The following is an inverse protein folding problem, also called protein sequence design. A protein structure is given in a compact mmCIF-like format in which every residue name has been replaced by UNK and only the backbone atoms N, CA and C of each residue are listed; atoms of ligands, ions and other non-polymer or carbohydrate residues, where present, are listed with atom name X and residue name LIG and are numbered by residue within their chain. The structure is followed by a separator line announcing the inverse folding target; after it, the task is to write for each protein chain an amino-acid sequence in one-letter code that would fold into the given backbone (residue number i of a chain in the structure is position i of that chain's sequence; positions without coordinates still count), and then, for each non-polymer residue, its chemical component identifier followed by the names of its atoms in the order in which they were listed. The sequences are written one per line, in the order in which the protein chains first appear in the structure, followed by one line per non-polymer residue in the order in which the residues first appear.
data_IF_512446226804
#
_entry.id   IF_512446226804
#
_cell.length_a   1.000
_cell.length_b   1.000
_cell.length_c   1.000
_cell.angle_alpha   90.00
_cell.angle_beta   90.00
_cell.angle_gamma   90.00
#
_symmetry.space_group_name_H-M   'P 1'
#
loop_
_entity.id
_entity.type
_entity.pdbx_description
1 polymer ?
#
# COMPACT_ATOMS: atom_id res chain seq x y z
N UNK A 1 -13.59 -18.94 24.64
CA UNK A 1 -13.06 -17.41 24.69
C UNK A 1 -14.28 -16.58 24.40
N UNK A 2 -14.01 -15.38 24.74
CA UNK A 2 -15.68 -14.23 25.00
C UNK A 2 -16.42 -14.58 23.82
N UNK A 3 -16.13 -14.70 22.89
CA UNK A 3 -17.00 -14.56 21.16
C UNK A 3 -17.87 -16.49 21.42
N UNK A 4 -17.73 -17.21 21.96
CA UNK A 4 -18.34 -18.38 22.19
C UNK A 4 -17.90 -19.39 20.77
N UNK A 5 -16.75 -18.78 19.69
CA UNK A 5 -16.34 -19.46 19.02
C UNK A 5 -17.13 -18.76 18.04
N UNK A 6 -17.75 -17.89 17.77
CA UNK A 6 -18.61 -17.07 16.63
C UNK A 6 -17.38 -16.24 16.36
N UNK A 7 -17.44 -15.71 15.53
CA UNK A 7 -16.22 -14.56 14.61
C UNK A 7 -17.23 -14.12 13.05
N UNK A 8 -17.61 -12.73 13.44
CA UNK A 8 -17.84 -12.07 12.22
C UNK A 8 -17.13 -10.89 12.18
N UNK A 9 -17.21 -11.11 10.54
CA UNK A 9 -15.79 -9.95 10.13
C UNK A 9 -17.03 -8.72 9.51
N UNK A 10 -16.65 -7.59 10.09
CA UNK A 10 -17.26 -6.18 9.18
C UNK A 10 -16.35 -5.78 7.96
N UNK A 11 -15.49 -6.11 7.48
CA UNK A 11 -14.39 -5.92 6.39
C UNK A 11 -13.96 -7.43 6.23
N UNK A 12 -14.10 -7.71 4.60
CA UNK A 12 -13.83 -8.24 3.52
C UNK A 12 -12.21 -8.75 3.99
N UNK A 13 -11.63 -9.73 3.52
CA UNK A 13 -10.75 -10.42 3.60
C UNK A 13 -9.51 -9.70 2.98
N UNK A 14 -7.93 -10.02 3.17
CA UNK A 14 -7.20 -9.74 2.26
C UNK A 14 -7.07 -10.08 0.93
N UNK A 15 -7.91 -11.51 0.36
CA UNK A 15 -7.47 -11.82 -0.74
C UNK A 15 -8.35 -11.13 -1.73
N UNK A 16 -9.67 -10.71 -0.99
CA UNK A 16 -10.51 -9.42 -2.39
C UNK A 16 -10.18 -8.19 -2.24
N UNK A 17 -9.79 -7.80 -1.22
CA UNK A 17 -8.56 -6.73 -1.30
C UNK A 17 -7.90 -6.34 -1.61
N UNK A 18 -7.03 -7.37 -1.56
CA UNK A 18 -5.64 -7.31 -2.71
C UNK A 18 -6.11 -7.06 -3.85
N UNK A 19 -7.11 -7.77 -4.34
CA UNK A 19 -7.58 -8.52 -5.73
C UNK A 19 -8.12 -6.47 -6.30
N UNK A 20 -9.26 -6.15 -5.28
CA UNK A 20 -9.79 -5.18 -5.78
C UNK A 20 -8.83 -3.75 -6.03
N UNK A 21 -7.95 -3.59 -5.42
CA UNK A 21 -6.55 -2.51 -5.07
C UNK A 21 -5.69 -2.79 -6.50
N UNK A 22 -5.58 -4.08 -7.01
CA UNK A 22 -4.66 -4.18 -7.84
C UNK A 22 -5.79 -3.55 -9.63
N UNK A 23 -7.14 -4.52 -9.15
CA UNK A 23 -7.86 -4.08 -10.42
C UNK A 23 -7.86 -2.40 -10.65
N UNK A 24 -7.70 -1.61 -9.90
CA UNK A 24 -7.79 -0.10 -9.29
C UNK A 24 -6.55 0.30 -10.21
N UNK A 25 -5.57 0.03 -9.23
CA UNK A 25 -4.07 0.11 -10.10
C UNK A 25 -4.26 0.21 -11.59
N UNK A 26 -4.27 -1.31 -11.73
CA UNK A 26 -4.18 -1.49 -13.32
C UNK A 26 -5.08 -0.06 -14.29
N UNK A 27 -6.28 -0.10 -13.66
CA UNK A 27 -7.08 1.06 -13.92
C UNK A 27 -6.66 2.19 -13.87
N UNK A 28 -5.94 2.81 -13.04
CA UNK A 28 -4.91 3.86 -13.59
C UNK A 28 -3.99 4.09 -14.34
N UNK A 29 -3.74 2.95 -15.31
CA UNK A 29 -2.88 2.82 -16.34
C UNK A 29 -1.44 2.71 -15.92
N UNK A 30 -1.02 2.30 -14.93
CA UNK A 30 0.19 1.86 -14.14
C UNK A 30 0.68 0.66 -14.47
N UNK A 31 1.99 0.63 -15.55
CA UNK A 31 2.34 -0.42 -15.84
C UNK A 31 3.35 -1.02 -14.72
N UNK A 32 3.61 -0.07 -14.55
CA UNK A 32 4.95 -1.14 -13.64
C UNK A 32 5.11 -0.72 -11.67
N UNK A 33 4.34 -1.51 -10.55
CA UNK A 33 3.78 -1.43 -9.62
C UNK A 33 5.30 -1.88 -8.45
N UNK A 34 5.00 -1.35 -7.74
CA UNK A 34 6.20 -2.04 -6.41
C UNK A 34 5.73 -2.09 -5.22
N UNK A 35 5.45 -3.10 -4.57
CA UNK A 35 5.12 -2.97 -3.48
C UNK A 35 6.15 -3.33 -1.99
N UNK A 36 6.09 -2.23 -0.97
CA UNK A 36 6.56 -2.19 0.08
C UNK A 36 5.65 -2.57 1.43
N UNK A 37 5.90 -3.66 1.87
CA UNK A 37 4.86 -4.39 2.95
C UNK A 37 5.92 -4.12 4.32
N UNK A 38 4.77 -3.76 5.39
CA UNK A 38 5.49 -3.63 6.91
C UNK A 38 5.47 -5.08 6.97
N UNK A 39 6.09 -6.03 8.03
CA UNK A 39 6.57 -7.46 8.35
C UNK A 39 5.00 -7.74 9.62
N UNK A 40 4.06 -8.24 8.88
CA UNK A 40 3.05 -8.34 9.25
C UNK A 40 2.21 -10.32 8.25
N UNK A 41 1.80 -10.92 8.95
CA UNK A 41 1.04 -12.04 8.63
C UNK A 41 -0.05 -11.73 7.09
N UNK A 42 -0.25 -10.41 6.90
CA UNK A 42 -1.13 -10.31 5.84
C UNK A 42 -0.14 -9.44 4.38
N UNK A 43 1.09 -9.14 5.01
CA UNK A 43 1.74 -8.91 3.83
C UNK A 43 2.02 -9.84 2.69
N UNK A 44 2.66 -10.86 2.66
CA UNK A 44 2.52 -12.00 1.86
C UNK A 44 1.46 -12.27 0.74
N UNK A 45 0.81 -12.78 1.42
CA UNK A 45 -0.64 -13.06 0.63
C UNK A 45 -1.54 -11.83 0.23
N UNK A 46 -1.25 -10.86 0.30
CA UNK A 46 -1.48 -10.02 -0.31
C UNK A 46 -0.68 -9.07 -1.38
N UNK A 47 1.00 -9.40 -0.98
CA UNK A 47 1.72 -9.62 -2.45
C UNK A 47 1.22 -10.36 -3.38
N UNK A 48 0.97 -11.76 -3.28
CA UNK A 48 0.25 -13.10 -4.07
C UNK A 48 -0.22 -12.60 -4.79
N UNK A 49 -1.40 -12.06 -3.95
CA UNK A 49 -2.97 -11.74 -5.25
C UNK A 49 -2.40 -10.63 -5.95
N UNK A 50 -1.91 -9.73 -5.47
CA UNK A 50 -1.61 -8.16 -5.87
C UNK A 50 -1.23 -8.33 -7.18
N UNK A 51 -0.22 -8.94 -7.49
CA UNK A 51 0.70 -9.62 -8.36
C UNK A 51 -0.03 -10.17 -9.17
N UNK A 52 -0.45 -11.16 -9.26
CA UNK A 52 -1.83 -12.62 -9.66
C UNK A 52 -2.53 -11.45 -10.60
N UNK A 53 -3.15 -10.09 -9.88
CA UNK A 53 -4.27 -9.60 -10.68
C UNK A 53 -3.83 -8.29 -11.16
N UNK A 54 -2.32 -8.05 -10.93
CA UNK A 54 -1.73 -6.88 -12.07
C UNK A 54 -1.27 -7.67 -13.35
N UNK A 55 -0.68 -8.87 -13.18
CA UNK A 55 -0.70 -9.19 -14.50
C UNK A 55 -1.78 -9.91 -15.33
N UNK A 56 -3.06 -10.28 -14.71
CA UNK A 56 -3.90 -10.51 -15.52
C UNK A 56 -5.11 -9.25 -15.71
N UNK A 57 -4.21 -8.02 -15.54
CA UNK A 57 -4.78 -6.76 -15.91
C UNK A 57 -4.17 -6.21 -16.88
N UNK A 58 -3.32 -6.48 -17.07
CA UNK A 58 -1.92 -5.50 -18.14
C UNK A 58 -0.94 -4.63 -17.19
N UNK A 59 -0.41 -4.70 -16.09
CA UNK A 59 0.40 -4.55 -15.33
C UNK A 59 0.91 -5.68 -14.56
N UNK A 60 2.14 -5.20 -14.06
CA UNK A 60 3.52 -5.73 -13.67
C UNK A 60 3.66 -5.47 -12.22
N UNK A 61 3.77 -6.22 -11.38
CA UNK A 61 4.58 -5.85 -10.16
C UNK A 61 6.22 -6.11 -10.22
N UNK A 62 6.65 -5.13 -10.19
CA UNK A 62 7.83 -4.73 -10.73
C UNK A 62 9.08 -5.71 -9.89
N UNK A 63 8.62 -5.69 -8.19
CA UNK A 63 9.23 -5.80 -7.08
C UNK A 63 8.16 -6.00 -6.08
N UNK A 64 8.55 -6.53 -5.02
CA UNK A 64 8.40 -6.24 -3.70
C UNK A 64 9.17 -6.24 -2.84
N UNK A 65 9.28 -5.96 -1.07
CA UNK A 65 9.75 -6.11 -0.31
C UNK A 65 9.02 -5.92 1.16
N UNK A 66 9.37 -6.78 2.59
CA UNK A 66 8.87 -6.77 3.37
C UNK A 66 10.14 -5.94 4.20
N UNK A 67 9.73 -4.90 5.10
CA UNK A 67 10.43 -4.37 6.21
C UNK A 67 10.06 -4.73 7.70
N UNK A 68 11.37 -4.46 8.27
CA UNK A 68 10.56 -4.64 9.65
C UNK A 68 10.29 -2.95 10.44
N UNK A 69 9.33 -2.95 11.25
CA UNK A 69 8.52 -1.83 11.99
C UNK A 69 9.78 -1.36 12.52
N UNK A 70 9.43 0.14 13.30
CA UNK A 70 10.18 0.66 14.03
C UNK A 70 11.49 1.32 13.73
N UNK A 71 11.23 1.67 12.68
CA UNK A 71 12.57 2.33 11.75
C UNK A 71 12.71 3.43 11.90
N UNK A 72 13.43 4.38 11.80
CA UNK A 72 13.30 5.98 11.87
C UNK A 72 13.53 6.32 10.36
N UNK A 73 14.11 5.66 9.48
CA UNK A 73 14.01 5.84 8.10
C UNK A 73 14.18 4.48 7.59
N UNK A 74 13.16 4.26 6.27
CA UNK A 74 13.17 3.32 4.99
C UNK A 74 14.48 3.57 3.90
N UNK A 75 15.50 4.20 3.67
CA UNK A 75 16.14 4.73 2.79
C UNK A 75 16.27 3.49 2.11
N UNK A 76 17.31 2.82 2.28
CA UNK A 76 17.65 1.80 1.85
C UNK A 76 17.01 0.52 0.91
N UNK A 77 15.55 0.51 1.48
CA UNK A 77 14.31 -0.24 0.97
C UNK A 77 13.50 0.81 0.07
N UNK A 78 13.73 2.06 0.20
CA UNK A 78 13.15 2.92 -0.75
C UNK A 78 13.94 2.90 -1.92
N UNK A 79 15.09 2.74 -1.77
CA UNK A 79 16.77 2.80 -3.02
C UNK A 79 16.19 1.82 -3.83
N UNK A 80 16.07 0.47 -2.96
CA UNK A 80 15.98 -0.19 -3.78
C UNK A 80 14.50 -0.70 -4.76
N UNK A 81 13.49 -0.28 -4.15
CA UNK A 81 12.17 -0.17 -5.14
C UNK A 81 12.63 0.98 -6.24
N UNK A 82 13.29 1.95 -5.66
CA UNK A 82 13.82 2.72 -6.59
C UNK A 82 14.36 2.48 -8.28
N UNK A 83 15.16 1.29 -7.60
CA UNK A 83 16.05 0.75 -8.86
C UNK A 83 15.16 0.39 -9.79
N UNK A 84 13.96 -0.75 -9.72
CA UNK A 84 13.13 -1.19 -9.99
C UNK A 84 12.17 0.20 -11.32
N UNK A 85 12.78 1.31 -11.00
CA UNK A 85 11.83 2.34 -11.80
C UNK A 85 10.19 2.32 -11.50
N UNK A 86 9.45 2.29 -10.95
CA UNK A 86 7.86 2.04 -10.43
C UNK A 86 7.49 3.11 -11.17
N UNK A 87 6.24 3.19 -11.98
CA UNK A 87 5.59 4.11 -11.66
C UNK A 87 4.40 4.10 -10.70
N UNK A 88 4.13 3.29 -9.90
CA UNK A 88 3.23 3.33 -8.61
C UNK A 88 3.86 2.54 -7.30
N UNK A 89 3.77 3.11 -6.07
CA UNK A 89 4.18 2.55 -4.87
C UNK A 89 3.44 2.28 -4.21
N UNK A 90 2.73 1.10 -3.64
CA UNK A 90 1.80 0.63 -2.78
C UNK A 90 2.63 0.53 -1.40
N UNK A 91 2.12 1.48 -0.71
CA UNK A 91 2.86 1.31 1.04
C UNK A 91 1.94 0.57 1.63
N UNK A 92 2.23 -0.70 1.93
CA UNK A 92 1.41 -1.77 2.57
C UNK A 92 2.05 -1.91 4.02
N UNK A 93 1.27 -0.55 4.63
CA UNK A 93 1.72 -0.60 6.14
C UNK A 93 0.53 0.12 7.09
N UNK A 94 1.30 0.84 8.09
CA UNK A 94 0.37 1.38 9.19
C UNK A 94 0.82 3.44 8.87
N UNK A 95 0.02 3.87 9.81
CA UNK A 95 0.17 5.42 10.27
C UNK A 95 1.60 5.62 10.49
N UNK A 96 2.40 4.82 11.05
CA UNK A 96 3.90 5.14 11.54
C UNK A 96 4.79 4.94 10.68
N UNK A 97 4.49 4.04 10.17
CA UNK A 97 5.69 3.74 8.79
C UNK A 97 5.61 3.84 7.62
N UNK A 98 4.08 3.93 7.20
CA UNK A 98 3.98 5.14 5.95
C UNK A 98 4.13 6.27 6.48
N UNK A 99 4.27 7.26 7.49
CA UNK A 99 4.53 8.19 7.19
C UNK A 99 5.97 8.49 7.11
N UNK A 100 6.70 7.58 7.83
CA UNK A 100 8.73 7.84 7.11
C UNK A 100 8.78 7.40 5.97
N UNK A 101 7.88 6.48 5.25
CA UNK A 101 8.07 6.23 3.73
C UNK A 101 7.43 6.95 2.80
N UNK A 102 6.48 7.66 2.91
CA UNK A 102 6.54 9.36 2.34
C UNK A 102 7.26 10.10 2.36
N UNK A 103 7.73 10.55 3.31
CA UNK A 103 9.26 11.43 3.78
C UNK A 103 10.37 10.88 2.97
N UNK A 104 10.75 9.75 3.14
CA UNK A 104 11.85 8.92 2.45
C UNK A 104 11.53 8.75 1.18
N UNK A 105 10.83 8.71 0.59
CA UNK A 105 10.24 9.13 -1.04
C UNK A 105 10.10 10.46 -1.52
N UNK A 106 9.83 11.15 -1.05
CA UNK A 106 9.71 12.73 -1.15
C UNK A 106 11.39 12.94 -1.72
N UNK A 107 12.28 12.48 -0.02
CA UNK A 107 13.68 13.22 -0.27
C UNK A 107 14.45 12.33 -1.11
N UNK A 108 14.04 10.90 -1.71
CA UNK A 108 14.57 10.23 -2.98
C UNK A 108 14.15 10.88 -4.06
N UNK A 109 13.38 11.95 -4.25
CA UNK A 109 12.83 12.40 -5.47
C UNK A 109 11.56 11.50 -6.35
N UNK A 110 10.75 10.58 -5.53
CA UNK A 110 10.38 9.82 -6.15
C UNK A 110 8.90 10.57 -6.39
N UNK A 111 8.62 10.83 -7.35
CA UNK A 111 7.37 11.52 -8.46
C UNK A 111 6.00 10.79 -8.61
N UNK A 112 6.43 9.79 -8.91
CA UNK A 112 5.56 8.22 -9.20
C UNK A 112 4.20 8.28 -8.55
N UNK A 113 3.44 7.51 -8.37
CA UNK A 113 2.25 7.33 -7.88
C UNK A 113 1.95 6.19 -6.27
N UNK A 114 1.64 7.34 -5.36
CA UNK A 114 1.74 6.67 -3.84
C UNK A 114 0.38 5.97 -3.80
N UNK A 115 0.42 4.86 -3.41
CA UNK A 115 -1.42 4.44 -2.97
C UNK A 115 -0.81 3.69 -1.31
N UNK A 116 -2.06 3.70 -0.59
CA UNK A 116 -1.69 3.19 0.20
C UNK A 116 -3.32 2.45 0.90
N UNK A 117 -3.68 1.75 1.70
CA UNK A 117 -4.81 2.15 3.01
C UNK A 117 -5.13 3.35 3.58
N UNK A 118 -6.37 3.53 3.44
CA UNK A 118 -6.46 4.87 4.08
C UNK A 118 -6.73 4.92 5.92
N UNK A 119 -6.31 3.75 6.25
CA UNK A 119 -5.97 3.42 7.74
C UNK A 119 -4.73 3.76 8.01
N UNK A 120 -3.79 3.79 6.91
CA UNK A 120 -2.74 4.35 7.12
C UNK A 120 -1.96 5.91 6.77
N UNK A 121 -3.29 6.60 6.23
CA UNK A 121 -2.52 7.87 5.39
C UNK A 121 -3.83 8.81 6.48
N UNK A 122 -3.51 8.87 7.69
CA UNK A 122 -5.04 9.55 8.53
C UNK A 122 -4.80 11.00 8.47
N UNK A 123 -5.77 11.78 8.66
CA UNK A 123 -5.82 13.55 8.93
C UNK A 123 -4.37 13.52 9.79
N UNK A 124 -4.03 12.81 11.02
CA UNK A 124 -3.05 13.40 11.69
C UNK A 124 -1.56 12.58 10.93
N UNK A 125 -1.56 11.64 9.93
CA UNK A 125 -0.39 11.56 9.03
C UNK A 125 -0.19 13.04 7.92
N UNK A 126 -1.23 13.47 7.11
CA UNK A 126 -1.29 14.60 6.62
C UNK A 126 -0.68 15.90 7.47
N UNK A 127 -1.26 16.09 8.49
CA UNK A 127 -0.79 17.28 9.28
C UNK A 127 0.42 17.36 9.64
N UNK A 128 1.17 16.12 10.23
CA UNK A 128 2.16 15.92 10.42
C UNK A 128 3.84 16.57 9.21
N UNK A 129 3.15 15.96 7.84
CA UNK A 129 3.81 16.05 6.83
C UNK A 129 3.76 17.47 5.80
N UNK A 130 4.76 17.91 5.47
CA UNK A 130 4.39 19.55 4.15
C UNK A 130 3.88 18.54 3.37
N UNK A 131 2.46 19.08 2.71
CA UNK A 131 1.59 19.21 1.73
C UNK A 131 2.07 18.61 0.32
N UNK A 132 3.26 19.10 0.28
CA UNK A 132 4.50 18.07 -0.57
C UNK A 132 5.20 17.08 -0.82
N UNK A 133 4.86 16.47 0.15
CA UNK A 133 5.34 15.13 0.47
C UNK A 133 3.78 14.11 0.72
N UNK A 134 2.87 15.32 0.39
CA UNK A 134 1.69 13.89 1.01
C UNK A 134 0.44 14.10 0.05
N UNK A 135 0.91 15.39 -1.34
CA UNK A 135 0.02 15.42 -2.31
C UNK A 135 -0.02 14.52 -3.47
N UNK A 136 -1.07 14.27 -3.80
CA UNK A 136 -1.68 12.77 -4.73
C UNK A 136 -0.96 11.71 -4.18
N UNK A 137 -1.45 10.97 -3.02
CA UNK A 137 -1.42 9.89 -2.22
C UNK A 137 -2.95 9.38 -2.42
N UNK A 138 -3.00 8.36 -3.12
CA UNK A 138 -3.99 7.73 -3.60
C UNK A 138 -4.57 6.51 -2.28
N UNK A 139 -5.58 6.88 -1.52
CA UNK A 139 -6.21 6.00 -1.01
C UNK A 139 -7.12 4.73 -0.73
N UNK A 140 -7.02 3.57 -0.08
CA UNK A 140 -8.63 2.55 -0.31
C UNK A 140 -8.81 2.23 1.02
N UNK A 141 -10.32 2.24 0.96
CA UNK A 141 -11.00 1.40 2.03
C UNK A 141 -12.13 0.91 1.67
N UNK A 142 -12.07 -0.64 2.10
CA UNK A 142 -13.59 -0.73 2.19
C UNK A 142 -14.89 -0.11 2.33
N UNK A 143 -15.72 0.24 1.38
CA UNK A 143 -16.95 0.58 2.02
C UNK A 143 -18.37 -0.32 1.85
N UNK A 144 -19.39 0.02 2.46
CA UNK A 144 -20.79 -0.91 2.10
C UNK A 144 -21.11 -0.45 0.38
N UNK A 145 -21.92 -1.24 0.16
CA UNK A 145 -22.48 -1.00 -1.12
C UNK A 145 -23.35 -0.15 -1.07
N UNK A 146 -23.43 1.04 -1.69
CA UNK A 146 -24.56 2.06 -1.69
C UNK A 146 -25.80 2.19 -2.28
N UNK A 147 -25.63 0.62 -3.06
CA UNK A 147 -26.55 0.64 -3.93
C UNK A 147 -27.37 -1.18 -3.73
N UNK A 148 -26.96 -1.50 -2.95
CA UNK A 148 -27.24 -2.66 -2.48
C UNK A 148 -28.65 -3.08 -0.74
#
# INVERSE_FOLDING_TARGET
MPHQGYLIRTQPNNYLQAAKHAEFIAALGVKRCFMMSIQAPFSQPTQERATEVLKQKGSEMVGTLIYDKDKTTYRSEVDQALKTQPDLIYLNGYAPDVTILLRDLYRAGYTGTRFSQSYAVTSKVLESLPSEVTEGVITVQPSADVSS
#
